data_IF_158357745364
#
_entry.id   IF_158357745364
#
_cell.length_a   1.000
_cell.length_b   1.000
_cell.length_c   1.000
_cell.angle_alpha   90.00
_cell.angle_beta   90.00
_cell.angle_gamma   90.00
#
_symmetry.space_group_name_H-M   'P 1'
#
loop_
_entity.id
_entity.type
_entity.pdbx_description
1 polymer ?
#
# COMPACT_ATOMS: atom_id res chain seq x y z
N UNK A 1 76.72 14.84 25.27
CA UNK A 1 77.81 14.97 24.54
C UNK A 1 76.97 15.20 22.99
N UNK A 2 76.49 16.24 22.52
CA UNK A 2 77.48 16.63 21.43
C UNK A 2 77.54 15.94 20.18
N UNK A 3 76.79 16.42 19.08
CA UNK A 3 77.09 17.56 18.01
C UNK A 3 76.96 16.56 16.81
N UNK A 4 76.51 17.39 15.59
CA UNK A 4 76.71 18.23 14.93
C UNK A 4 75.89 18.54 13.67
N UNK A 5 75.51 19.04 13.14
CA UNK A 5 74.87 19.84 11.69
C UNK A 5 75.82 20.13 10.92
N UNK A 6 74.79 19.69 9.44
CA UNK A 6 75.51 20.32 8.52
C UNK A 6 73.82 20.28 7.34
N UNK A 7 73.46 21.64 7.36
CA UNK A 7 72.86 22.35 6.64
C UNK A 7 73.49 22.27 4.62
N UNK A 8 72.92 22.00 4.02
CA UNK A 8 73.09 22.43 2.58
C UNK A 8 72.28 22.79 1.69
N UNK A 9 71.93 23.83 1.51
CA UNK A 9 70.88 24.69 0.59
C UNK A 9 71.25 24.84 -1.05
N UNK A 10 70.64 24.11 -1.59
CA UNK A 10 70.26 24.07 -3.51
C UNK A 10 69.35 24.75 -3.85
N UNK A 11 69.03 25.94 -4.28
CA UNK A 11 68.57 26.33 -4.87
C UNK A 11 68.42 25.59 -6.45
N UNK A 12 66.77 26.04 -7.33
CA UNK A 12 66.63 26.37 -8.49
C UNK A 12 66.04 25.21 -9.05
N UNK A 13 64.89 25.77 -10.13
CA UNK A 13 63.83 25.39 -11.18
C UNK A 13 62.60 25.06 -11.20
N UNK A 14 62.02 26.16 -11.36
CA UNK A 14 60.80 25.93 -11.45
C UNK A 14 60.64 25.25 -12.77
N UNK A 15 59.53 23.90 -13.16
CA UNK A 15 58.56 23.97 -13.86
C UNK A 15 57.55 23.10 -13.36
N UNK A 16 56.33 23.93 -14.00
CA UNK A 16 54.68 23.57 -13.70
C UNK A 16 54.35 22.49 -14.37
N UNK A 17 54.29 21.25 -14.40
CA UNK A 17 54.09 20.55 -14.70
C UNK A 17 52.27 20.04 -14.84
N UNK A 18 51.29 20.73 -15.71
CA UNK A 18 50.52 20.87 -15.10
C UNK A 18 49.73 19.48 -15.78
N UNK A 19 49.48 18.27 -14.15
CA UNK A 19 48.71 17.02 -14.46
C UNK A 19 47.44 17.44 -14.70
N UNK A 20 46.72 17.28 -15.87
CA UNK A 20 45.60 16.95 -16.04
C UNK A 20 45.23 15.22 -16.15
N UNK A 21 44.26 15.49 -15.09
CA UNK A 21 43.29 14.13 -14.31
C UNK A 21 42.53 13.40 -15.31
N UNK A 22 43.11 12.56 -16.17
CA UNK A 22 42.26 11.53 -16.66
C UNK A 22 41.64 10.95 -15.84
N UNK A 23 40.62 11.13 -15.45
CA UNK A 23 39.53 10.37 -14.63
C UNK A 23 39.16 8.96 -15.67
N UNK A 24 40.41 7.91 -15.31
CA UNK A 24 40.12 6.59 -16.65
C UNK A 24 38.32 6.49 -15.44
N UNK A 25 36.71 6.77 -16.37
CA UNK A 25 36.04 5.67 -15.39
C UNK A 25 35.98 4.28 -15.92
N UNK A 26 36.12 3.37 -14.80
CA UNK A 26 35.91 2.00 -14.93
C UNK A 26 34.77 1.72 -15.76
N UNK A 27 34.94 0.89 -16.75
CA UNK A 27 33.79 0.40 -17.62
C UNK A 27 32.98 -0.05 -16.60
N UNK A 28 31.64 0.41 -17.18
CA UNK A 28 30.58 -1.00 -16.00
C UNK A 28 31.31 -1.92 -16.46
N UNK A 29 31.10 -3.26 -14.87
CA UNK A 29 31.63 -4.32 -14.84
C UNK A 29 30.22 -5.45 -15.49
N UNK A 30 30.89 -6.23 -16.36
CA UNK A 30 29.53 -6.81 -17.12
C UNK A 30 29.01 -7.78 -15.95
N UNK A 31 28.15 -7.64 -15.21
CA UNK A 31 27.24 -8.54 -14.31
C UNK A 31 25.59 -9.57 -15.31
N UNK A 32 26.84 -9.57 -16.83
CA UNK A 32 25.60 -10.06 -17.94
C UNK A 32 25.58 -11.38 -18.22
N UNK A 33 25.81 -12.22 -17.31
CA UNK A 33 25.77 -13.51 -17.75
C UNK A 33 24.65 -14.51 -16.90
N UNK A 34 23.17 -14.27 -17.13
CA UNK A 34 22.19 -15.32 -16.57
C UNK A 34 20.57 -14.82 -16.29
N UNK A 35 20.61 -13.39 -17.28
CA UNK A 35 19.18 -13.02 -16.81
C UNK A 35 18.30 -12.86 -18.07
N UNK A 36 17.48 -13.72 -18.38
CA UNK A 36 16.31 -13.61 -19.31
C UNK A 36 15.78 -12.38 -18.83
N UNK A 37 15.13 -11.83 -19.22
CA UNK A 37 14.93 -10.37 -19.25
C UNK A 37 13.30 -10.78 -18.22
N UNK A 38 13.70 -10.31 -16.76
CA UNK A 38 13.12 -10.60 -15.95
C UNK A 38 12.12 -9.39 -15.77
N UNK A 39 10.86 -10.05 -15.57
CA UNK A 39 9.80 -8.86 -15.91
C UNK A 39 8.69 -9.10 -14.69
N UNK A 40 8.29 -8.56 -13.35
CA UNK A 40 7.41 -8.49 -12.19
C UNK A 40 6.56 -7.50 -12.17
N UNK A 41 6.25 -6.96 -13.20
CA UNK A 41 5.07 -6.21 -13.75
C UNK A 41 4.52 -6.34 -14.71
N UNK A 42 2.65 -6.24 -14.69
CA UNK A 42 1.92 -6.68 -15.67
C UNK A 42 0.86 -7.51 -15.70
N UNK A 43 0.52 -8.27 -16.24
CA UNK A 43 -0.50 -9.15 -16.32
C UNK A 43 -0.17 -10.28 -16.62
N UNK A 44 0.13 -11.77 -16.05
CA UNK A 44 0.33 -12.69 -15.64
C UNK A 44 1.62 -13.31 -17.06
N UNK A 45 0.53 -13.34 -18.52
CA UNK A 45 1.07 -13.69 -19.38
C UNK A 45 2.39 -12.99 -20.30
N UNK A 46 2.50 -11.77 -19.24
CA UNK A 46 4.02 -10.82 -19.70
C UNK A 46 4.98 -11.21 -18.78
N UNK A 47 4.73 -11.91 -17.67
CA UNK A 47 5.80 -11.76 -16.67
C UNK A 47 6.92 -13.19 -17.09
N UNK A 48 8.17 -12.48 -16.50
CA UNK A 48 9.15 -13.76 -16.08
C UNK A 48 9.48 -13.51 -15.10
N UNK A 49 9.21 -14.13 -14.17
CA UNK A 49 9.46 -14.47 -12.53
C UNK A 49 11.09 -15.37 -12.48
N UNK A 50 11.80 -14.75 -12.05
CA UNK A 50 13.46 -15.71 -11.48
C UNK A 50 12.76 -17.01 -10.65
N UNK A 51 14.09 -17.75 -10.96
CA UNK A 51 13.82 -18.52 -9.62
C UNK A 51 14.12 -18.10 -8.46
N UNK A 52 13.43 -18.65 -7.69
CA UNK A 52 13.69 -18.20 -5.78
C UNK A 52 14.96 -17.86 -5.40
N UNK A 53 15.62 -16.95 -4.98
CA UNK A 53 16.71 -16.92 -4.76
C UNK A 53 17.58 -16.44 -5.84
N UNK A 54 17.34 -16.59 -7.05
CA UNK A 54 18.10 -16.09 -8.06
C UNK A 54 19.09 -14.51 -7.81
N UNK A 55 18.02 -13.78 -7.03
CA UNK A 55 19.08 -12.42 -6.60
C UNK A 55 18.81 -12.62 -5.02
N UNK A 56 19.87 -12.07 -4.60
CA UNK A 56 19.69 -12.73 -2.54
C UNK A 56 18.31 -11.65 -1.84
N UNK A 57 18.05 -11.87 -0.94
CA UNK A 57 17.02 -11.54 -0.14
C UNK A 57 17.96 -10.50 0.12
N UNK A 58 17.70 -9.31 0.16
CA UNK A 58 17.68 -7.86 0.94
C UNK A 58 17.26 -7.25 1.71
N UNK A 59 17.53 -6.40 3.07
CA UNK A 59 16.69 -5.85 4.20
C UNK A 59 16.79 -4.25 4.13
N UNK A 60 16.50 -3.68 3.31
CA UNK A 60 16.15 -2.31 3.32
C UNK A 60 15.66 -1.53 3.67
N UNK A 61 15.44 -1.05 5.40
CA UNK A 61 14.40 -0.14 5.84
C UNK A 61 13.87 1.64 5.68
N UNK A 62 13.37 1.99 5.09
CA UNK A 62 13.39 3.10 5.14
C UNK A 62 13.22 4.02 6.98
N UNK A 63 13.59 5.10 6.73
CA UNK A 63 13.57 6.27 7.74
C UNK A 63 12.74 7.00 7.33
N UNK A 64 11.76 7.25 8.04
CA UNK A 64 10.82 8.42 7.83
C UNK A 64 12.00 9.52 8.66
N UNK A 65 11.73 10.82 7.53
CA UNK A 65 12.15 12.31 7.81
C UNK A 65 10.78 13.21 8.37
N UNK A 66 9.58 12.53 7.43
CA UNK A 66 8.63 13.65 7.36
C UNK A 66 8.89 14.80 6.48
N UNK A 67 8.24 15.46 6.06
CA UNK A 67 7.70 16.83 5.04
C UNK A 67 8.40 17.49 5.46
N UNK A 68 9.60 18.18 5.01
CA UNK A 68 9.82 19.89 4.92
C UNK A 68 8.75 20.71 4.44
N UNK A 69 8.59 21.64 5.29
CA UNK A 69 7.85 22.92 4.89
C UNK A 69 7.29 23.22 4.07
N UNK A 70 6.08 23.55 3.16
CA UNK A 70 5.96 23.82 1.43
C UNK A 70 6.37 22.72 0.83
N UNK A 71 6.97 21.63 1.14
CA UNK A 71 7.10 20.21 -0.09
C UNK A 71 6.04 19.35 0.25
N UNK A 72 5.43 18.86 -1.16
CA UNK A 72 4.33 18.10 -0.90
C UNK A 72 5.29 17.28 -2.23
N UNK A 73 4.64 15.85 -2.13
CA UNK A 73 4.26 14.96 -3.33
C UNK A 73 4.50 15.20 -4.62
N UNK A 74 5.09 15.03 -5.61
CA UNK A 74 5.16 15.29 -7.31
C UNK A 74 3.93 14.50 -8.24
N UNK A 75 2.95 15.30 -8.35
CA UNK A 75 1.79 14.52 -9.36
C UNK A 75 1.96 15.15 -10.76
N UNK A 76 1.55 14.19 -11.81
CA UNK A 76 1.82 14.87 -13.04
C UNK A 76 0.95 15.99 -13.52
N UNK A 77 1.59 16.38 -14.89
CA UNK A 77 1.54 17.50 -15.41
C UNK A 77 -0.69 18.04 -15.45
N UNK A 78 -0.86 19.08 -15.07
CA UNK A 78 -1.96 19.12 -14.75
C UNK A 78 -2.42 18.89 -13.71
N UNK A 79 -2.22 18.42 -12.49
CA UNK A 79 -2.47 18.02 -11.07
C UNK A 79 -1.81 19.11 -10.08
N UNK A 80 -2.28 19.35 -9.06
CA UNK A 80 -2.16 20.05 -8.06
C UNK A 80 -2.15 18.85 -6.81
N UNK A 81 -1.28 19.33 -5.70
CA UNK A 81 -1.05 18.50 -4.82
C UNK A 81 -1.05 19.90 -3.59
N UNK A 82 -1.86 19.29 -2.55
CA UNK A 82 -2.11 20.31 -1.03
C UNK A 82 -2.46 19.43 0.05
N UNK A 83 -2.29 19.48 1.16
CA UNK A 83 -1.95 18.95 2.32
C UNK A 83 -3.79 19.22 2.46
N UNK A 84 -4.40 18.13 2.26
CA UNK A 84 -6.20 17.92 2.97
C UNK A 84 -6.23 18.37 5.13
N UNK A 85 -5.22 17.60 5.48
CA UNK A 85 -5.17 17.44 6.95
C UNK A 85 -4.00 17.19 7.21
N UNK A 86 -2.92 18.06 8.07
CA UNK A 86 -1.42 17.57 8.51
C UNK A 86 -1.83 17.59 10.22
N UNK A 87 -0.91 16.85 10.41
CA UNK A 87 -0.79 16.44 12.10
C UNK A 87 -1.97 15.29 12.39
N UNK A 88 -2.08 14.81 11.71
CA UNK A 88 -2.88 13.33 11.78
C UNK A 88 -1.84 12.00 13.04
N UNK A 89 -2.22 11.63 12.97
CA UNK A 89 -1.45 10.25 13.97
C UNK A 89 -1.40 8.67 13.26
N UNK A 90 -0.78 8.65 12.12
CA UNK A 90 -0.24 7.30 11.50
C UNK A 90 -1.89 7.09 10.71
N UNK A 91 -2.15 7.84 9.84
CA UNK A 91 -2.98 7.90 9.13
C UNK A 91 -3.30 7.00 7.97
N UNK A 92 -4.36 5.63 7.88
CA UNK A 92 -4.26 4.36 7.26
C UNK A 92 -5.40 4.39 6.07
N UNK A 93 -6.87 4.88 6.70
CA UNK A 93 -7.47 4.59 5.73
C UNK A 93 -8.61 5.78 5.45
N UNK A 94 -9.22 5.90 4.31
CA UNK A 94 -9.89 6.83 4.13
C UNK A 94 -11.37 6.69 4.12
N UNK A 95 -12.38 7.34 3.87
CA UNK A 95 -13.63 6.87 3.86
C UNK A 95 -14.44 7.90 3.55
N UNK A 96 -14.94 8.20 2.37
CA UNK A 96 -16.15 9.88 2.09
C UNK A 96 -17.27 9.23 2.18
N UNK A 97 -17.69 9.70 3.22
CA UNK A 97 -18.98 9.74 3.23
C UNK A 97 -20.19 10.28 1.96
N UNK A 98 -21.65 9.89 2.26
CA UNK A 98 -22.38 10.00 0.95
C UNK A 98 -22.73 11.78 0.93
N UNK A 99 -22.62 12.48 1.87
CA UNK A 99 -22.58 13.54 2.24
C UNK A 99 -21.10 14.54 2.37
N UNK A 100 -19.75 14.45 1.62
CA UNK A 100 -19.28 14.99 1.76
C UNK A 100 -17.77 14.62 2.77
N UNK A 101 -18.30 14.30 3.86
CA UNK A 101 -17.31 14.10 4.81
C UNK A 101 -16.43 13.12 4.89
N UNK A 102 -15.51 13.02 5.30
CA UNK A 102 -14.40 12.41 5.27
C UNK A 102 -13.93 11.89 6.50
N UNK A 103 -14.10 10.62 6.65
CA UNK A 103 -13.38 9.79 7.71
C UNK A 103 -12.04 9.35 7.54
N UNK A 104 -10.94 9.43 8.90
CA UNK A 104 -9.57 9.16 8.66
C UNK A 104 -9.07 8.19 9.83
N UNK A 105 -9.19 7.01 9.58
CA UNK A 105 -8.78 5.93 10.31
C UNK A 105 -7.30 6.56 10.58
N UNK A 106 -7.05 6.54 12.14
CA UNK A 106 -5.62 7.13 12.41
C UNK A 106 -5.22 5.51 13.49
N UNK A 107 -4.07 4.93 13.86
CA UNK A 107 -3.46 3.95 14.57
C UNK A 107 -3.17 4.26 15.68
N UNK A 108 -2.77 5.67 15.95
CA UNK A 108 -1.90 6.40 17.48
C UNK A 108 -0.88 5.61 17.16
N UNK A 109 -0.07 6.33 17.95
CA UNK A 109 1.47 6.05 18.48
C UNK A 109 2.50 6.46 17.75
N UNK A 110 2.37 7.20 16.20
CA UNK A 110 3.75 6.91 15.84
C UNK A 110 3.99 6.52 14.75
N UNK A 111 4.77 6.80 13.86
CA UNK A 111 5.95 5.65 13.20
C UNK A 111 6.66 4.27 13.36
N UNK A 112 6.23 2.99 13.70
CA UNK A 112 6.70 2.21 14.07
C UNK A 112 5.77 1.65 15.36
N UNK A 113 4.95 2.56 16.25
CA UNK A 113 4.14 1.93 17.46
C UNK A 113 3.79 0.64 17.36
N UNK A 114 4.15 -0.65 17.20
CA UNK A 114 3.73 -1.87 17.37
C UNK A 114 2.52 -2.21 18.47
N UNK A 115 1.99 -1.30 19.03
CA UNK A 115 1.23 -1.16 20.28
C UNK A 115 -0.12 -0.81 19.63
N UNK A 116 -0.91 -2.02 20.08
CA UNK A 116 -1.82 -1.94 19.35
C UNK A 116 -3.01 -1.87 21.14
N UNK A 117 -2.97 -0.88 21.82
CA UNK A 117 -3.49 -0.70 23.28
C UNK A 117 -4.37 0.67 22.48
N UNK A 118 -5.39 0.62 22.19
CA UNK A 118 -6.64 1.80 22.66
C UNK A 118 -6.22 3.37 22.09
N UNK A 119 -5.37 3.41 21.70
CA UNK A 119 -4.69 4.62 20.91
C UNK A 119 -5.07 4.86 19.81
N UNK A 120 -6.00 3.81 18.81
CA UNK A 120 -6.91 4.20 17.37
C UNK A 120 -7.62 5.20 17.21
N UNK A 121 -8.56 5.93 16.38
CA UNK A 121 -9.53 6.74 16.21
C UNK A 121 -9.48 7.05 14.58
N UNK A 122 -10.57 7.71 14.53
CA UNK A 122 -11.07 7.85 13.59
C UNK A 122 -11.71 9.40 13.67
N UNK A 123 -10.84 10.12 12.98
CA UNK A 123 -11.25 11.78 12.63
C UNK A 123 -11.84 12.11 11.24
N UNK A 124 -12.83 13.00 12.07
CA UNK A 124 -14.00 13.48 10.83
C UNK A 124 -13.20 14.51 9.86
N UNK A 125 -12.55 15.12 9.02
CA UNK A 125 -12.84 16.26 7.95
C UNK A 125 -13.79 16.60 7.41
N UNK A 126 -14.25 17.93 7.11
CA UNK A 126 -15.53 18.76 6.40
C UNK A 126 -15.07 19.92 5.55
N UNK A 127 -16.02 20.03 5.06
CA UNK A 127 -15.57 21.59 4.08
C UNK A 127 -14.04 21.31 3.86
N UNK A 128 -13.54 22.23 2.25
CA UNK A 128 -12.96 22.75 1.78
C UNK A 128 -12.82 24.59 2.02
N UNK A 129 -11.93 24.41 2.50
CA UNK A 129 -10.94 26.01 2.02
C UNK A 129 -10.37 26.25 0.51
N UNK A 130 -10.39 27.50 0.55
CA UNK A 130 -9.88 28.02 -1.13
C UNK A 130 -8.73 27.24 -1.53
N UNK A 131 -7.46 26.88 -0.27
CA UNK A 131 -6.40 26.13 -0.42
C UNK A 131 -6.40 24.71 -0.72
N UNK A 132 -7.56 23.87 -0.42
CA UNK A 132 -7.95 22.69 -0.68
C UNK A 132 -7.59 21.99 0.99
N UNK A 133 -7.81 22.87 1.89
CA UNK A 133 -7.62 21.88 3.10
C UNK A 133 -9.01 21.74 3.99
N UNK A 134 -9.15 21.14 5.05
CA UNK A 134 -10.01 20.75 5.57
C UNK A 134 -10.77 22.12 6.46
N UNK A 135 -11.55 22.30 6.70
CA UNK A 135 -12.22 23.57 7.55
C UNK A 135 -12.20 22.82 8.77
N UNK A 136 -12.94 21.86 8.88
CA UNK A 136 -13.21 21.23 10.33
C UNK A 136 -12.78 19.96 10.38
N UNK A 137 -12.37 19.80 11.77
CA UNK A 137 -11.22 18.47 12.04
C UNK A 137 -11.80 18.03 13.53
N UNK A 138 -12.64 16.98 13.56
CA UNK A 138 -13.27 16.44 14.87
C UNK A 138 -12.71 15.04 14.77
N UNK A 139 -12.61 14.56 16.58
CA UNK A 139 -12.30 13.39 17.00
C UNK A 139 -13.78 12.90 16.57
N UNK A 140 -13.92 12.02 16.04
CA UNK A 140 -15.38 11.18 15.39
C UNK A 140 -15.49 9.91 16.14
N UNK A 141 -14.14 9.39 16.77
CA UNK A 141 -14.77 8.26 17.60
C UNK A 141 -13.21 7.51 18.24
N UNK A 142 -13.00 7.54 18.81
CA UNK A 142 -11.62 7.01 19.94
C UNK A 142 -11.78 5.61 20.22
N UNK A 143 -10.79 5.16 21.03
CA UNK A 143 -10.73 4.21 22.02
C UNK A 143 -10.78 2.46 20.99
N UNK A 144 -10.03 3.13 19.66
CA UNK A 144 -10.12 1.91 18.97
C UNK A 144 -9.33 0.58 18.47
N UNK A 145 -9.27 -0.33 18.43
CA UNK A 145 -7.88 -1.33 18.34
C UNK A 145 -7.79 -1.08 16.71
N UNK A 146 -6.53 -0.18 16.38
CA UNK A 146 -6.40 -0.11 15.21
C UNK A 146 -6.94 -0.27 13.98
N UNK A 147 -8.02 0.83 13.84
CA UNK A 147 -9.21 0.69 12.88
C UNK A 147 -8.33 0.80 11.43
N UNK A 148 -8.56 -0.06 10.07
CA UNK A 148 -8.49 0.38 9.10
C UNK A 148 -9.72 0.58 8.28
N UNK A 149 -10.41 -0.66 7.87
CA UNK A 149 -11.73 -0.16 7.26
C UNK A 149 -12.98 0.30 8.08
N UNK A 150 -13.60 1.16 6.97
CA UNK A 150 -14.88 2.05 7.23
C UNK A 150 -15.58 1.60 6.35
N UNK A 151 -16.87 1.65 6.75
CA UNK A 151 -18.32 1.27 5.80
C UNK A 151 -19.49 1.80 6.03
N UNK A 152 -20.30 2.55 5.49
CA UNK A 152 -21.78 3.20 5.97
C UNK A 152 -22.93 2.44 4.74
N UNK A 153 -23.39 1.39 5.85
CA UNK A 153 -24.82 0.67 5.01
C UNK A 153 -25.84 1.32 5.96
N UNK A 154 -26.70 2.07 4.94
CA UNK A 154 -28.07 2.64 5.88
C UNK A 154 -27.76 3.64 6.82
N UNK A 155 -28.11 3.43 7.88
CA UNK A 155 -27.66 4.12 9.05
C UNK A 155 -26.90 3.44 10.21
N UNK A 156 -26.11 2.43 9.61
CA UNK A 156 -25.10 2.02 10.20
C UNK A 156 -23.64 2.23 9.74
N UNK A 157 -22.77 2.84 10.36
CA UNK A 157 -21.35 2.89 10.41
C UNK A 157 -20.56 1.31 10.93
N UNK A 158 -19.62 0.93 9.91
CA UNK A 158 -18.89 -0.20 10.32
C UNK A 158 -17.48 -0.15 10.41
N UNK A 159 -16.82 -0.48 11.25
CA UNK A 159 -15.58 -0.35 11.80
C UNK A 159 -14.41 -1.78 11.94
N UNK A 160 -13.70 -1.70 10.84
CA UNK A 160 -12.72 -2.88 11.09
C UNK A 160 -11.59 -2.61 11.84
N UNK A 161 -11.85 -3.09 13.21
CA UNK A 161 -10.81 -3.16 14.13
C UNK A 161 -9.72 -4.64 13.91
N UNK A 162 -8.64 -4.83 14.45
CA UNK A 162 -8.01 -5.37 14.19
C UNK A 162 -8.49 -6.95 14.89
N UNK A 163 -8.87 -6.88 16.08
CA UNK A 163 -9.42 -7.68 16.74
C UNK A 163 -10.88 -8.21 16.11
N UNK A 164 -11.86 -7.49 15.32
CA UNK A 164 -12.98 -8.03 15.03
C UNK A 164 -13.88 -6.29 14.11
N UNK A 165 -15.01 -6.66 13.87
CA UNK A 165 -15.88 -5.73 13.08
C UNK A 165 -17.05 -4.94 14.23
N UNK A 166 -16.45 -3.72 14.55
CA UNK A 166 -17.92 -2.83 15.06
C UNK A 166 -19.00 -1.88 14.48
N UNK A 167 -20.05 -2.12 14.82
CA UNK A 167 -20.87 -1.37 14.32
C UNK A 167 -21.68 -0.49 14.82
N UNK A 168 -21.96 0.80 14.45
CA UNK A 168 -22.37 1.92 15.06
C UNK A 168 -23.71 2.47 14.39
N UNK A 169 -24.70 3.20 15.37
CA UNK A 169 -25.52 4.09 14.69
C UNK A 169 -25.48 5.05 14.17
N UNK A 170 -25.33 5.48 13.09
CA UNK A 170 -24.74 6.78 12.27
C UNK A 170 -25.96 7.69 12.04
N UNK A 171 -25.96 9.11 12.29
CA UNK A 171 -26.48 9.93 11.89
C UNK A 171 -25.98 10.96 10.91
N UNK A 172 -26.41 11.50 9.41
CA UNK A 172 -25.71 12.13 8.63
C UNK A 172 -25.43 13.38 9.60
N UNK A 173 -24.41 14.33 9.37
CA UNK A 173 -23.68 15.19 9.89
C UNK A 173 -23.26 15.29 11.27
N UNK A 174 -23.62 14.27 11.97
CA UNK A 174 -22.81 14.19 13.25
C UNK A 174 -21.33 14.75 13.17
N UNK A 175 -20.34 14.80 14.13
CA UNK A 175 -19.32 15.54 14.52
C UNK A 175 -18.85 14.67 14.99
N UNK A 176 -19.01 14.00 15.58
CA UNK A 176 -19.10 12.62 17.20
C UNK A 176 -19.73 11.56 17.13
N UNK A 177 -19.43 10.24 17.27
CA UNK A 177 -19.75 9.13 17.94
C UNK A 177 -19.90 9.44 18.69
N UNK A 178 -21.47 9.10 19.74
CA UNK A 178 -21.94 9.15 21.18
C UNK A 178 -22.59 7.55 21.65
N UNK A 179 -23.13 7.41 20.32
CA UNK A 179 -23.73 5.97 20.42
C UNK A 179 -22.66 4.76 20.64
N UNK A 180 -22.83 3.75 21.65
CA UNK A 180 -21.93 3.12 21.63
C UNK A 180 -22.03 1.83 20.72
N UNK A 181 -20.51 1.16 20.33
CA UNK A 181 -20.77 0.34 18.75
C UNK A 181 -21.05 -1.25 19.87
N UNK A 182 -21.70 -1.84 18.82
CA UNK A 182 -21.83 -3.34 18.98
C UNK A 182 -20.97 -4.44 18.50
N UNK A 183 -20.22 -5.30 18.91
CA UNK A 183 -19.04 -5.89 18.19
C UNK A 183 -19.80 -7.06 17.52
N UNK A 184 -19.89 -7.42 16.28
CA UNK A 184 -20.82 -8.09 15.50
C UNK A 184 -20.19 -9.68 14.71
N UNK A 185 -18.77 -9.16 14.88
CA UNK A 185 -17.95 -10.25 14.31
C UNK A 185 -16.37 -9.80 15.04
N UNK A 186 -16.18 -11.48 15.81
CA UNK A 186 -14.76 -11.68 15.97
C UNK A 186 -13.65 -12.20 15.13
N UNK A 187 -12.39 -11.26 14.89
CA UNK A 187 -11.54 -11.55 13.94
C UNK A 187 -9.86 -12.18 14.78
N UNK A 188 -9.64 -12.60 14.02
CA UNK A 188 -8.40 -13.61 14.94
C UNK A 188 -7.22 -12.28 14.83
N UNK A 189 -6.09 -12.02 15.71
CA UNK A 189 -4.99 -11.28 16.49
C UNK A 189 -4.00 -11.56 16.05
N UNK A 190 -2.74 -10.30 15.93
CA UNK A 190 -1.74 -10.95 15.20
C UNK A 190 -1.17 -11.22 14.20
N UNK A 191 -0.01 -10.95 13.79
CA UNK A 191 0.10 -10.81 11.89
C UNK A 191 0.19 -10.06 11.60
N UNK A 192 -0.68 -9.87 10.28
CA UNK A 192 -0.91 -8.76 9.25
C UNK A 192 -2.18 -8.57 10.43
N UNK A 193 -2.02 -7.28 10.61
CA UNK A 193 -3.13 -6.76 11.12
C UNK A 193 -4.21 -5.63 11.20
N UNK A 194 -4.39 -5.23 9.48
CA UNK A 194 -5.80 -4.43 8.49
C UNK A 194 -6.75 -5.36 8.73
N UNK A 195 -8.13 -4.79 8.72
CA UNK A 195 -8.86 -5.05 8.25
C UNK A 195 -10.10 -4.23 7.45
N UNK A 196 -9.81 -4.66 6.08
CA UNK A 196 -10.45 -3.28 5.29
C UNK A 196 -12.09 -4.63 4.83
N UNK A 197 -13.01 -3.44 4.68
CA UNK A 197 -14.42 -3.57 4.66
C UNK A 197 -14.75 -3.16 3.20
N UNK A 198 -15.49 -3.89 2.39
CA UNK A 198 -16.45 -3.62 1.29
C UNK A 198 -17.69 -4.35 1.45
N UNK A 199 -18.88 -3.28 0.90
CA UNK A 199 -20.18 -4.18 0.58
C UNK A 199 -20.21 -4.34 -0.86
N UNK A 200 -20.68 -5.39 -0.87
CA UNK A 200 -21.51 -6.15 -2.74
C UNK A 200 -22.63 -4.95 -2.89
N UNK A 201 -23.03 -4.63 -4.50
CA UNK A 201 -23.28 -3.80 -4.88
C UNK A 201 -25.04 -3.53 -4.41
N UNK A 202 -25.49 -4.51 -3.70
CA UNK A 202 -27.15 -4.21 -2.80
C UNK A 202 -26.87 -3.91 -1.37
N UNK A 203 -25.71 -3.85 -1.04
CA UNK A 203 -25.61 -4.01 0.64
C UNK A 203 -26.20 -5.37 0.94
N UNK A 204 -26.12 -6.25 0.41
CA UNK A 204 -26.78 -7.60 1.65
C UNK A 204 -25.81 -8.23 2.14
N UNK A 205 -24.32 -8.06 1.78
CA UNK A 205 -23.27 -8.88 2.19
C UNK A 205 -21.62 -7.69 2.32
N UNK A 206 -21.20 -8.09 3.48
CA UNK A 206 -19.94 -7.37 3.74
C UNK A 206 -18.33 -8.95 3.83
N UNK A 207 -17.78 -7.85 2.76
CA UNK A 207 -16.30 -8.26 2.67
C UNK A 207 -15.01 -7.97 3.41
N UNK A 208 -14.58 -8.92 3.69
CA UNK A 208 -13.65 -8.63 5.36
C UNK A 208 -12.29 -9.03 4.71
N UNK A 209 -11.57 -8.34 4.31
CA UNK A 209 -9.90 -8.53 4.60
C UNK A 209 -8.67 -9.00 5.59
N UNK A 210 -8.51 -10.47 5.21
CA UNK A 210 -7.60 -10.85 6.20
C UNK A 210 -6.34 -11.18 5.97
N UNK A 211 -5.20 -10.57 6.88
CA UNK A 211 -4.03 -11.10 6.60
C UNK A 211 -3.62 -12.56 7.20
N UNK A 212 -2.80 -13.14 6.73
CA UNK A 212 -1.74 -14.17 7.43
C UNK A 212 -1.39 -13.96 8.93
N UNK A 213 -1.11 -14.89 9.37
CA UNK A 213 -0.45 -14.54 11.13
C UNK A 213 1.17 -14.40 10.57
N UNK A 214 1.98 -14.93 9.54
CA UNK A 214 3.39 -15.40 9.49
C UNK A 214 3.05 -15.19 7.74
N UNK A 215 4.55 -15.17 7.54
CA UNK A 215 5.71 -14.86 6.01
C UNK A 215 4.89 -15.71 5.03
N UNK A 216 4.92 -17.44 5.89
CA UNK A 216 4.93 -18.42 5.02
C UNK A 216 4.30 -19.36 5.84
N UNK A 217 3.59 -19.26 6.53
CA UNK A 217 3.00 -20.43 7.79
C UNK A 217 3.94 -21.31 8.32
N UNK A 218 5.13 -20.80 8.64
CA UNK A 218 6.45 -21.39 9.82
C UNK A 218 6.42 -21.97 10.46
N UNK A 219 5.22 -21.93 11.32
CA UNK A 219 4.43 -22.72 12.37
C UNK A 219 3.59 -23.67 11.89
N UNK A 220 2.99 -23.61 11.25
CA UNK A 220 1.76 -24.41 10.86
C UNK A 220 0.57 -23.58 11.16
N UNK A 221 0.24 -23.04 11.60
CA UNK A 221 -0.38 -21.97 12.28
C UNK A 221 -1.53 -21.63 11.99
N UNK A 222 -1.40 -20.83 10.82
CA UNK A 222 -2.36 -20.02 10.03
C UNK A 222 -3.45 -21.23 9.00
N UNK A 223 -2.87 -22.25 8.72
CA UNK A 223 -4.19 -23.30 8.13
C UNK A 223 -5.24 -23.34 9.09
N UNK A 224 -5.06 -23.73 10.31
CA UNK A 224 -5.46 -23.41 11.83
C UNK A 224 -6.87 -22.74 11.66
N UNK A 225 -6.90 -21.81 11.31
CA UNK A 225 -8.20 -20.54 10.97
C UNK A 225 -8.29 -19.91 9.85
N UNK A 226 -8.81 -20.94 9.22
CA UNK A 226 -9.41 -20.87 7.49
C UNK A 226 -10.04 -19.41 7.47
N UNK A 227 -10.37 -18.37 8.30
CA UNK A 227 -10.41 -16.99 8.10
C UNK A 227 -9.07 -15.70 8.11
N UNK A 228 -7.63 -16.43 8.14
CA UNK A 228 -6.53 -15.81 7.86
C UNK A 228 -6.18 -16.25 6.35
N UNK A 229 -5.46 -15.16 5.72
CA UNK A 229 -4.98 -15.06 4.32
C UNK A 229 -6.07 -15.43 3.51
N UNK A 230 -7.24 -14.25 3.72
CA UNK A 230 -8.10 -14.56 3.29
C UNK A 230 -9.30 -13.27 3.14
N UNK A 231 -10.22 -13.91 1.93
CA UNK A 231 -11.50 -12.69 2.24
C UNK A 231 -12.68 -13.15 2.55
N UNK A 232 -13.25 -12.82 3.67
CA UNK A 232 -14.35 -13.18 4.28
C UNK A 232 -15.52 -12.60 3.30
N UNK A 233 -16.49 -13.25 3.62
CA UNK A 233 -18.36 -12.61 3.68
C UNK A 233 -18.84 -13.07 4.44
N UNK A 234 -19.73 -11.97 5.07
CA UNK A 234 -20.65 -11.84 5.62
C UNK A 234 -21.94 -10.78 5.68
N UNK A 235 -23.01 -11.60 6.73
CA UNK A 235 -24.46 -10.65 6.47
C UNK A 235 -23.63 -9.23 6.90
N UNK A 236 -24.52 -8.02 6.92
CA UNK A 236 -24.61 -6.86 7.87
C UNK A 236 -24.77 -6.59 9.38
N UNK A 237 -25.42 -8.00 9.88
CA UNK A 237 -25.33 -8.59 10.97
C UNK A 237 -24.49 -8.99 11.75
N UNK A 238 -23.61 -9.66 10.91
CA UNK A 238 -22.12 -10.27 11.48
C UNK A 238 -22.60 -11.61 10.91
N UNK A 239 -23.78 -12.40 10.83
CA UNK A 239 -24.07 -13.52 10.64
C UNK A 239 -23.96 -13.92 9.30
N UNK A 240 -23.64 -15.29 9.35
CA UNK A 240 -23.80 -16.04 8.02
C UNK A 240 -22.06 -16.20 7.08
N UNK A 241 -21.06 -15.84 7.95
CA UNK A 241 -19.45 -15.45 7.61
C UNK A 241 -19.37 -16.84 7.20
N UNK A 242 -18.49 -16.42 6.30
CA UNK A 242 -17.64 -17.68 5.61
C UNK A 242 -16.54 -17.30 4.69
N UNK A 243 -15.54 -18.22 4.22
CA UNK A 243 -14.16 -17.93 3.67
C UNK A 243 -14.73 -17.67 2.37
N UNK A 244 -14.68 -15.96 1.46
CA UNK A 244 -15.17 -16.16 0.33
C UNK A 244 -13.68 -16.44 -0.64
N UNK A 245 -12.60 -16.38 -0.42
CA UNK A 245 -11.67 -16.44 -1.23
C UNK A 245 -10.38 -16.37 -0.15
N UNK A 246 -9.45 -17.67 -0.41
CA UNK A 246 -8.38 -17.73 0.41
C UNK A 246 -7.04 -17.69 -0.37
N UNK A 247 -5.90 -18.26 0.35
CA UNK A 247 -4.68 -18.27 -0.27
C UNK A 247 -4.47 -16.47 -0.47
N UNK A 248 -4.49 -15.70 0.04
CA UNK A 248 -4.23 -14.87 -0.26
C UNK A 248 -3.74 -13.88 0.96
N UNK A 249 -2.14 -13.59 0.85
CA UNK A 249 -1.22 -13.74 2.11
C UNK A 249 -1.73 -12.43 2.75
N UNK A 250 -1.91 -11.36 2.11
CA UNK A 250 -2.13 -10.55 3.04
C UNK A 250 -3.32 -9.43 2.23
N UNK A 251 -4.51 -9.72 2.20
CA UNK A 251 -5.27 -8.63 1.49
C UNK A 251 -5.10 -7.16 2.22
N UNK A 252 -5.29 -6.55 1.65
CA UNK A 252 -5.58 -4.98 2.33
C UNK A 252 -6.09 -3.79 1.99
N UNK A 253 -6.35 -3.40 0.44
CA UNK A 253 -7.18 -2.15 -0.07
C UNK A 253 -8.05 -3.19 -1.05
N UNK A 254 -9.57 -3.37 -1.09
CA UNK A 254 -10.24 -3.19 -2.01
C UNK A 254 -11.58 -2.50 -2.20
N UNK A 255 -11.66 -2.62 -3.34
CA UNK A 255 -12.55 -1.65 -4.07
C UNK A 255 -13.49 -2.37 -5.18
N UNK A 256 -14.78 -1.74 -5.26
CA UNK A 256 -15.35 -2.23 -6.55
C UNK A 256 -15.54 -1.93 -7.91
N UNK A 257 -15.20 -2.35 -8.77
CA UNK A 257 -15.25 -2.12 -10.40
C UNK A 257 -16.57 -1.50 -10.58
N UNK A 258 -16.15 -0.43 -11.03
CA UNK A 258 -17.47 0.16 -11.94
C UNK A 258 -18.02 -0.65 -12.94
N UNK A 259 -19.66 -0.40 -13.00
CA UNK A 259 -20.52 -0.87 -13.71
C UNK A 259 -20.40 -2.43 -13.87
N UNK A 260 -19.85 -3.76 -12.67
CA UNK A 260 -19.75 -4.86 -12.91
C UNK A 260 -20.05 -4.74 -10.97
N UNK A 261 -20.78 -6.14 -10.71
CA UNK A 261 -20.55 -6.52 -9.63
C UNK A 261 -19.29 -7.51 -8.96
N UNK A 262 -18.37 -7.13 -9.95
CA UNK A 262 -16.79 -7.97 -9.27
C UNK A 262 -15.97 -6.20 -8.26
N UNK A 263 -15.20 -7.12 -7.46
CA UNK A 263 -14.15 -6.37 -6.55
C UNK A 263 -13.10 -6.85 -6.57
N UNK A 264 -12.08 -6.06 -6.25
CA UNK A 264 -10.74 -5.78 -6.90
C UNK A 264 -10.03 -5.83 -4.89
N UNK A 265 -8.39 -6.45 -5.42
CA UNK A 265 -7.91 -6.18 -3.75
C UNK A 265 -6.35 -6.27 -4.52
N UNK A 266 -5.61 -5.13 -3.37
CA UNK A 266 -4.13 -5.50 -3.58
C UNK A 266 -3.97 -6.46 -2.28
N UNK A 267 -2.46 -6.92 -2.56
CA UNK A 267 -2.12 -8.26 -1.99
C UNK A 267 -0.47 -7.54 -1.90
N UNK A 268 -0.04 -7.58 -0.49
CA UNK A 268 1.25 -7.73 0.13
C UNK A 268 1.55 -9.89 -0.09
N UNK A 269 2.53 -9.72 -1.11
CA UNK A 269 3.19 -11.30 -1.01
C UNK A 269 4.26 -11.48 -0.15
N UNK A 270 4.57 -12.94 -0.05
CA UNK A 270 5.70 -13.02 0.40
C UNK A 270 6.65 -13.00 0.21
N UNK A 271 7.65 -12.57 1.55
CA UNK A 271 9.65 -11.73 1.77
C UNK A 271 10.15 -13.15 1.81
N UNK A 272 11.60 -12.52 1.75
CA UNK A 272 12.61 -13.34 1.04
C UNK A 272 12.67 -14.77 0.18
N UNK A 273 12.44 -14.31 -0.71
CA UNK A 273 12.40 -15.09 -2.15
C UNK A 273 13.82 -14.61 -2.78
N UNK A 274 14.00 -13.87 -2.57
CA UNK A 274 14.94 -12.31 -3.29
C UNK A 274 14.27 -11.12 -3.84
N UNK A 275 15.00 -10.53 -4.32
CA UNK A 275 14.60 -8.89 -4.27
C UNK A 275 13.78 -8.86 -5.38
N UNK A 276 13.71 -9.51 -6.80
CA UNK A 276 12.73 -9.99 -7.63
C UNK A 276 11.68 -10.83 -7.44
N UNK A 277 11.45 -11.49 -6.80
CA UNK A 277 10.51 -12.52 -6.18
C UNK A 277 10.09 -12.61 -4.54
N UNK A 278 8.63 -12.34 -4.36
CA UNK A 278 7.40 -12.68 -4.90
C UNK A 278 6.85 -10.93 -5.27
N UNK A 279 6.00 -10.70 -6.63
CA UNK A 279 5.46 -10.16 -7.01
C UNK A 279 4.67 -9.09 -5.95
N UNK A 280 4.41 -8.24 -5.54
CA UNK A 280 2.73 -8.22 -5.05
C UNK A 280 2.08 -7.62 -6.06
N UNK A 281 0.75 -8.14 -5.79
CA UNK A 281 -0.16 -8.17 -7.20
C UNK A 281 -1.55 -7.52 -7.00
N UNK A 282 -2.36 -7.27 -7.80
CA UNK A 282 -4.20 -6.61 -8.18
C UNK A 282 -4.85 -7.65 -8.44
N UNK A 283 -5.71 -7.89 -8.11
CA UNK A 283 -6.67 -9.09 -8.51
C UNK A 283 -8.08 -8.83 -8.57
N UNK A 284 -8.82 -9.23 -8.82
CA UNK A 284 -10.49 -9.93 -8.66
C UNK A 284 -10.20 -10.81 -7.72
N UNK A 285 -11.01 -10.09 -7.02
CA UNK A 285 -11.40 -11.34 -6.10
C UNK A 285 -12.67 -12.86 -6.26
N UNK A 286 -12.44 -14.04 -6.58
CA UNK A 286 -13.08 -14.66 -7.15
C UNK A 286 -13.95 -15.46 -6.21
N UNK A 287 -15.06 -15.69 -6.31
CA UNK A 287 -15.95 -16.83 -4.63
C UNK A 287 -15.33 -18.54 -4.71
N UNK A 288 -14.77 -18.80 -3.84
CA UNK A 288 -14.05 -20.17 -3.87
C UNK A 288 -12.96 -20.00 -4.34
N UNK A 289 -12.28 -19.29 -4.75
CA UNK A 289 -11.33 -19.32 -5.55
C UNK A 289 -10.07 -19.62 -4.37
N UNK A 290 -8.51 -19.98 -5.03
CA UNK A 290 -7.61 -20.31 -3.87
C UNK A 290 -6.31 -19.59 -4.62
N UNK A 291 -5.36 -18.89 -4.04
CA UNK A 291 -4.42 -18.06 -4.57
C UNK A 291 -3.35 -18.55 -4.41
N UNK A 292 -3.02 -19.64 -3.51
CA UNK A 292 -1.73 -20.01 -3.66
C UNK A 292 -1.20 -20.14 -2.35
N UNK A 293 -0.92 -19.24 -1.64
CA UNK A 293 -0.44 -19.07 -0.25
C UNK A 293 -0.97 -20.09 0.94
N UNK A 294 -0.07 -20.80 1.70
CA UNK A 294 1.10 -20.54 1.90
C UNK A 294 2.06 -21.53 0.77
N UNK A 295 1.36 -22.52 0.16
CA UNK A 295 2.05 -23.38 -1.07
C UNK A 295 2.47 -22.81 -2.46
N UNK A 296 2.37 -21.91 -2.79
CA UNK A 296 2.48 -21.47 -4.15
C UNK A 296 2.24 -20.32 -4.07
N UNK A 297 2.73 -19.55 -5.31
CA UNK A 297 2.88 -17.96 -5.90
C UNK A 297 2.40 -17.85 -7.32
N UNK A 298 1.75 -16.95 -7.38
CA UNK A 298 1.40 -17.02 -9.18
C UNK A 298 1.14 -18.05 -9.55
N UNK A 299 -0.11 -18.54 -9.15
CA UNK A 299 -0.48 -19.91 -9.69
C UNK A 299 -0.04 -20.90 -9.20
N UNK A 300 0.84 -22.15 -10.22
CA UNK A 300 1.37 -23.33 -9.81
C UNK A 300 2.93 -23.03 -9.41
N UNK A 301 3.43 -22.02 -8.72
CA UNK A 301 5.25 -21.50 -8.93
C UNK A 301 4.82 -21.88 -6.98
N UNK A 302 5.27 -23.51 -6.49
CA UNK A 302 5.62 -24.60 -5.28
C UNK A 302 6.55 -23.23 -4.63
N UNK A 303 6.09 -22.77 -3.30
CA UNK A 303 7.11 -22.23 -2.63
C UNK A 303 8.06 -23.14 -2.11
N UNK A 304 9.44 -22.82 -1.99
CA UNK A 304 10.23 -23.71 -1.63
C UNK A 304 10.33 -24.38 -0.36
N UNK A 305 9.75 -23.71 0.39
CA UNK A 305 9.62 -23.92 1.82
C UNK A 305 7.94 -25.36 1.82
N UNK A 306 7.68 -25.00 1.08
CA UNK A 306 6.09 -26.11 0.99
C UNK A 306 5.97 -26.87 0.04
N UNK A 307 6.96 -27.13 -0.23
CA UNK A 307 7.38 -27.96 -1.37
C UNK A 307 6.96 -29.37 -1.58
N UNK A 308 6.08 -29.75 -1.84
CA UNK A 308 5.29 -31.23 -2.18
C UNK A 308 4.19 -31.78 -1.13
N UNK A 309 3.79 -30.56 -0.01
CA UNK A 309 3.00 -30.90 1.07
C UNK A 309 1.40 -30.67 0.27
N UNK A 310 1.01 -29.91 -0.31
CA UNK A 310 -0.49 -29.88 -0.88
C UNK A 310 -0.57 -29.04 -2.77
N UNK A 311 0.01 -30.62 -3.12
CA UNK A 311 -0.12 -30.61 -4.74
C UNK A 311 -1.22 -30.22 -5.25
N UNK A 312 -2.80 -31.00 -4.32
CA UNK A 312 -4.20 -30.55 -4.36
C UNK A 312 -4.01 -29.13 -4.79
N UNK A 313 -4.08 -28.36 -3.51
CA UNK A 313 -3.98 -27.12 -3.21
C UNK A 313 -3.16 -26.54 -4.98
N UNK A 314 -1.97 -26.69 -4.63
CA UNK A 314 -1.02 -25.93 -5.51
C UNK A 314 -1.80 -26.23 -7.34
N UNK A 315 -2.01 -27.59 -7.52
CA UNK A 315 -3.21 -27.60 -8.74
C UNK A 315 -4.31 -26.68 -8.97
N UNK A 316 -4.60 -26.33 -7.81
CA UNK A 316 -6.09 -25.86 -7.74
C UNK A 316 -5.99 -23.78 -7.68
N UNK A 317 -4.62 -24.05 -7.14
CA UNK A 317 -4.15 -22.27 -7.52
C UNK A 317 -4.19 -21.45 -8.36
N UNK A 318 -4.93 -20.24 -8.23
CA UNK A 318 -5.23 -19.01 -9.66
C UNK A 318 -3.94 -18.47 -9.35
N UNK A 319 -3.83 -18.04 -10.56
CA UNK A 319 -2.75 -16.67 -10.76
C UNK A 319 -3.26 -15.75 -10.75
N UNK A 320 -2.87 -14.32 -9.91
CA UNK A 320 -3.53 -13.20 -10.07
C UNK A 320 -3.36 -12.61 -11.03
N UNK A 321 -4.87 -11.56 -11.55
CA UNK A 321 -5.13 -11.04 -13.12
C UNK A 321 -3.80 -9.47 -13.01
N UNK A 322 -3.08 -9.46 -11.90
CA UNK A 322 -2.05 -8.21 -12.20
C UNK A 322 -0.56 -7.97 -11.47
N UNK A 323 0.31 -8.17 -11.66
CA UNK A 323 1.53 -7.82 -10.73
C UNK A 323 2.19 -6.55 -10.57
N UNK A 324 2.31 -6.49 -9.33
CA UNK A 324 2.54 -4.63 -9.73
C UNK A 324 3.70 -4.33 -8.54
N UNK A 325 4.75 -5.44 -9.01
CA UNK A 325 6.22 -5.55 -8.88
C UNK A 325 6.95 -5.98 -7.52
N UNK A 326 8.02 -6.65 -7.28
CA UNK A 326 8.26 -7.26 -6.13
C UNK A 326 8.47 -6.24 -4.93
N UNK A 327 7.87 -6.26 -3.82
CA UNK A 327 7.88 -5.90 -2.44
C UNK A 327 7.41 -4.64 -2.25
N UNK A 328 6.71 -3.67 -3.32
CA UNK A 328 6.14 -2.63 -3.12
C UNK A 328 4.57 -1.89 -2.28
N UNK A 329 4.08 -3.26 -1.48
CA UNK A 329 3.59 -2.76 -0.44
C UNK A 329 2.22 -2.19 -0.76
N UNK A 330 1.56 -2.97 -1.46
CA UNK A 330 0.22 -1.90 -1.79
C UNK A 330 -0.85 -1.96 -0.80
N UNK A 331 -1.22 -0.86 -0.53
CA UNK A 331 -2.17 -0.95 0.87
C UNK A 331 -3.55 -0.59 0.09
N UNK A 332 -3.35 0.45 -0.51
CA UNK A 332 -4.47 1.75 -0.83
C UNK A 332 -5.28 1.46 -2.05
N UNK A 333 -6.43 1.22 -2.52
CA UNK A 333 -7.20 0.87 -3.72
C UNK A 333 -8.48 1.79 -4.32
N UNK A 334 -8.27 2.29 -5.13
CA UNK A 334 -9.75 3.22 -5.23
C UNK A 334 -9.69 2.89 -6.69
N UNK A 335 -10.88 2.79 -7.40
CA UNK A 335 -10.97 2.73 -8.66
C UNK A 335 -11.97 4.46 -8.84
N UNK A 336 -11.21 5.13 -9.98
CA UNK A 336 -11.59 6.29 -9.78
C UNK A 336 -12.86 6.57 -10.87
N UNK A 337 -14.21 7.09 -9.71
CA UNK A 337 -15.48 7.64 -9.93
C UNK A 337 -15.92 8.70 -10.22
N UNK A 338 -14.66 9.71 -10.51
CA UNK A 338 -15.13 10.86 -9.92
C UNK A 338 -14.95 11.35 -11.84
N UNK A 339 -15.60 12.77 -12.17
CA UNK A 339 -15.98 13.03 -13.38
C UNK A 339 -14.86 14.56 -13.69
N UNK A 340 -13.81 14.83 -12.54
CA UNK A 340 -12.77 15.92 -12.48
C UNK A 340 -11.47 15.64 -13.04
N UNK A 341 -11.14 14.52 -12.91
CA UNK A 341 -9.69 13.49 -13.48
C UNK A 341 -9.55 13.71 -15.42
N UNK A 342 -8.62 13.50 -16.32
CA UNK A 342 -8.82 13.32 -17.44
C UNK A 342 -9.56 12.00 -17.77
N UNK A 343 -10.27 11.95 -18.92
CA UNK A 343 -11.01 10.81 -19.34
C UNK A 343 -10.34 9.47 -19.44
N UNK A 344 -8.60 9.45 -18.95
CA UNK A 344 -7.45 8.76 -19.23
C UNK A 344 -7.47 7.75 -18.11
N UNK A 345 -7.87 8.55 -17.02
CA UNK A 345 -7.95 8.03 -15.86
C UNK A 345 -9.14 7.46 -15.11
N UNK A 346 -10.03 7.74 -15.77
CA UNK A 346 -11.76 7.50 -15.77
C UNK A 346 -12.02 5.91 -15.71
N UNK A 347 -10.91 4.98 -15.70
CA UNK A 347 -11.40 3.54 -16.90
C UNK A 347 -9.89 2.73 -16.15
N UNK A 348 -9.66 3.01 -14.16
CA UNK A 348 -8.71 2.11 -13.94
C UNK A 348 -8.64 2.52 -12.63
N UNK A 349 -7.79 2.29 -12.13
CA UNK A 349 -7.50 2.20 -10.77
C UNK A 349 -6.07 2.79 -10.07
N UNK A 350 -6.65 3.71 -9.03
CA UNK A 350 -4.80 4.09 -8.14
C UNK A 350 -4.78 3.05 -7.06
N UNK A 351 -3.66 2.77 -6.97
CA UNK A 351 -2.95 1.99 -5.98
C UNK A 351 -2.20 2.61 -5.18
N UNK A 352 -2.15 2.64 -4.24
CA UNK A 352 -1.08 3.17 -2.71
C UNK A 352 -0.04 2.38 -2.81
N UNK A 353 1.01 2.62 -2.99
CA UNK A 353 2.46 1.74 -2.89
C UNK A 353 3.16 1.86 -1.61
N UNK A 354 2.82 1.40 -0.17
CA UNK A 354 3.88 1.93 0.53
C UNK A 354 5.07 1.84 1.19
N UNK A 355 5.90 0.81 -0.04
CA UNK A 355 6.51 0.87 -0.32
C UNK A 355 7.88 -0.23 0.70
N UNK A 356 9.25 -0.69 -0.18
CA UNK A 356 9.76 -2.14 0.28
C UNK A 356 10.40 -1.93 1.54
N UNK A 357 10.35 -2.83 2.09
CA UNK A 357 11.82 -3.24 3.10
C UNK A 357 12.72 -4.60 3.53
N UNK A 358 12.45 -5.44 1.86
CA UNK A 358 12.63 -6.98 2.07
C UNK A 358 13.14 -6.22 0.34
N UNK A 359 14.10 -5.45 -0.05
CA UNK A 359 14.65 -5.23 -1.03
C UNK A 359 16.06 -4.81 -0.92
N UNK A 360 17.28 -4.81 -2.06
CA UNK A 360 17.64 -3.96 -1.95
C UNK A 360 17.84 -2.37 -2.50
N UNK A 361 17.14 -2.27 -3.50
CA UNK A 361 16.90 -1.15 -3.75
C UNK A 361 15.14 -0.97 -3.46
N UNK A 362 15.05 0.79 -2.96
CA UNK A 362 13.55 1.17 -2.92
C UNK A 362 12.87 0.50 -4.08
N UNK A 363 11.51 0.00 -3.73
CA UNK A 363 10.39 0.27 -4.91
C UNK A 363 8.73 0.58 -4.41
N UNK A 364 8.19 1.03 -4.88
CA UNK A 364 7.08 1.55 -4.31
C UNK A 364 7.25 2.92 -3.86
N UNK A 365 6.49 3.11 -2.99
CA UNK A 365 6.63 4.47 -2.38
C UNK A 365 6.19 5.56 -3.42
N UNK A 366 4.50 5.29 -3.49
CA UNK A 366 4.54 5.78 -5.04
C UNK A 366 2.57 5.50 -4.71
N UNK A 367 1.78 6.35 -5.00
CA UNK A 367 0.59 5.94 -6.06
C UNK A 367 0.79 5.62 -7.38
N UNK A 368 0.56 4.84 -7.74
CA UNK A 368 0.10 4.17 -8.96
C UNK A 368 -0.68 3.97 -9.99
N UNK A 369 -1.00 3.95 -11.16
CA UNK A 369 -2.36 4.33 -11.67
C UNK A 369 -2.27 2.86 -12.63
N UNK A 370 -3.12 2.00 -12.74
CA UNK A 370 -3.17 0.70 -13.67
C UNK A 370 -4.10 1.02 -14.74
N UNK A 371 -4.56 1.27 -15.66
CA UNK A 371 -5.75 1.93 -16.90
C UNK A 371 -6.32 0.16 -16.90
N UNK A 372 -7.58 0.38 -17.29
CA UNK A 372 -8.39 -0.75 -17.64
C UNK A 372 -8.54 -0.40 -19.17
N UNK A 373 -9.06 -1.80 -19.88
CA UNK A 373 -9.34 -2.09 -21.27
C UNK A 373 -10.56 -2.87 -21.12
N UNK A 374 -11.48 -3.07 -21.36
CA UNK A 374 -13.06 -4.39 -21.79
C UNK A 374 -12.87 -4.88 -19.99
N UNK A 375 -12.82 -4.18 -19.42
CA UNK A 375 -12.58 -4.95 -17.39
C UNK A 375 -11.71 -5.32 -16.97
N UNK A 376 -10.61 -5.20 -17.86
CA UNK A 376 -9.32 -6.14 -17.50
C UNK A 376 -8.24 -4.75 -16.93
N UNK A 377 -7.23 -5.19 -15.77
CA UNK A 377 -6.04 -4.25 -16.57
C UNK A 377 -5.57 -4.13 -17.51
N UNK A 378 -4.84 -3.38 -17.65
CA UNK A 378 -3.91 -3.32 -19.38
C UNK A 378 -2.70 -2.50 -19.39
N UNK A 379 -1.40 -2.92 -19.85
CA UNK A 379 -0.79 -1.92 -20.15
C UNK A 379 0.30 -1.99 -18.99
N UNK A 380 1.24 -1.26 -18.64
CA UNK A 380 1.84 -0.88 -17.56
C UNK A 380 0.98 0.29 -16.31
N UNK A 381 1.70 -0.08 -14.87
CA UNK A 381 1.16 0.80 -14.26
C UNK A 381 2.23 2.12 -14.81
N UNK A 382 1.48 3.47 -14.57
CA UNK A 382 1.86 4.59 -14.50
C UNK A 382 2.41 5.39 -13.15
N UNK A 383 3.39 5.98 -13.00
CA UNK A 383 3.52 6.67 -11.96
C UNK A 383 2.64 7.92 -11.88
N UNK A 384 1.84 7.84 -10.58
CA UNK A 384 0.97 8.95 -10.64
C UNK A 384 1.43 9.95 -9.68
N UNK A 385 1.76 9.22 -8.16
CA UNK A 385 2.12 10.66 -7.20
C UNK A 385 3.51 10.06 -6.49
N UNK A 386 4.41 11.24 -6.74
CA UNK A 386 6.10 10.46 -6.04
C UNK A 386 6.22 11.45 -5.11
N UNK A 387 8.00 11.40 -5.27
CA UNK A 387 8.58 12.56 -4.45
C UNK A 387 8.63 11.81 -2.98
N UNK A 388 7.81 10.48 -2.66
CA UNK A 388 8.68 10.24 -1.15
C UNK A 388 9.45 9.89 -0.61
N UNK A 389 10.27 9.17 -1.49
CA UNK A 389 11.76 9.28 -1.35
C UNK A 389 12.48 10.42 -1.02
N UNK A 390 13.14 10.83 -0.12
CA UNK A 390 13.99 11.85 0.32
C UNK A 390 15.56 11.85 -0.18
N UNK A 391 16.17 10.69 0.03
CA UNK A 391 17.40 10.23 -0.34
C UNK A 391 17.62 8.59 -0.20
N UNK A 392 17.47 7.67 -1.48
CA UNK A 392 18.00 6.62 -1.41
C UNK A 392 19.62 6.23 -1.05
N UNK A 393 20.10 6.63 -1.07
CA UNK A 393 21.37 7.03 -0.67
C UNK A 393 21.62 6.21 1.06
N UNK A 394 20.72 6.96 1.68
CA UNK A 394 20.56 7.30 3.62
C UNK A 394 19.21 6.71 3.84
N UNK A 395 18.94 5.95 2.93
CA UNK A 395 17.27 5.14 3.55
C UNK A 395 16.37 6.15 3.92
N UNK A 396 16.46 7.18 3.77
CA UNK A 396 15.40 8.52 4.09
C UNK A 396 14.15 8.64 3.16
N UNK A 397 12.77 8.54 3.67
CA UNK A 397 11.60 8.84 2.85
C UNK A 397 11.03 9.40 3.47
N UNK A 398 10.38 10.98 2.87
CA UNK A 398 9.31 12.16 3.65
C UNK A 398 8.03 11.49 4.08
N UNK A 399 7.44 10.33 3.33
CA UNK A 399 6.08 9.74 3.84
C UNK A 399 6.09 8.45 3.32
N UNK A 400 4.96 8.14 3.28
CA UNK A 400 4.61 6.37 2.69
C UNK A 400 2.93 6.28 2.35
N UNK A 401 2.79 6.56 1.77
CA UNK A 401 1.38 6.34 1.02
C UNK A 401 0.46 4.93 1.55
N UNK A 402 -0.90 5.01 1.49
CA UNK A 402 -1.56 4.03 2.05
C UNK A 402 -3.40 4.59 1.69
N UNK A 403 -3.89 4.48 1.93
CA UNK A 403 -5.48 5.01 1.82
C UNK A 403 -5.40 5.59 1.01
N UNK A 404 -6.50 5.21 -0.06
CA UNK A 404 -6.93 6.21 -1.05
C UNK A 404 -8.60 6.11 -1.26
N UNK A 405 -8.88 7.29 -1.50
CA UNK A 405 -10.34 7.99 -1.57
C UNK A 405 -10.60 8.95 -2.50
N UNK A 406 -11.56 8.65 -3.15
CA UNK A 406 -11.91 9.68 -4.39
C UNK A 406 -13.38 10.83 -3.41
N UNK A 407 -12.78 12.17 -3.50
CA UNK A 407 -13.44 13.08 -2.59
C UNK A 407 -14.68 13.58 -3.73
N UNK A 408 -15.63 14.03 -3.10
CA UNK A 408 -17.13 14.06 -3.78
C UNK A 408 -17.09 15.34 -4.47
N UNK A 409 -15.93 16.12 -4.91
CA UNK A 409 -15.34 17.49 -5.84
C UNK A 409 -14.40 16.19 -7.13
N UNK A 410 -14.63 15.03 -6.92
CA UNK A 410 -13.35 14.24 -7.58
C UNK A 410 -11.91 14.34 -7.81
N UNK A 411 -11.38 15.00 -6.59
CA UNK A 411 -10.02 14.75 -6.41
C UNK A 411 -9.82 13.36 -5.84
N UNK A 412 -8.52 13.25 -5.72
CA UNK A 412 -8.00 11.82 -4.93
C UNK A 412 -7.16 12.26 -3.53
N UNK A 413 -7.83 11.83 -2.26
CA UNK A 413 -7.13 11.41 -1.12
C UNK A 413 -6.20 10.61 -0.89
N UNK A 414 -4.80 10.99 -0.56
CA UNK A 414 -4.11 10.10 -0.58
C UNK A 414 -3.56 9.97 0.91
N UNK A 415 -3.88 8.77 2.23
CA UNK A 415 -3.42 8.77 3.32
C UNK A 415 -1.68 8.59 3.39
N UNK A 416 -1.05 9.14 3.90
CA UNK A 416 0.22 8.82 4.18
C UNK A 416 0.82 9.07 5.61
N UNK A 417 0.69 8.11 5.95
CA UNK A 417 1.22 7.56 7.69
C UNK A 417 2.55 7.78 7.98
N UNK A 418 3.57 8.10 7.19
CA UNK A 418 4.75 8.49 7.48
C UNK A 418 4.81 9.84 7.63
N UNK A 419 4.27 10.54 6.90
CA UNK A 419 4.29 11.96 6.84
C UNK A 419 3.17 12.76 7.79
N UNK A 420 2.60 12.03 8.64
CA UNK A 420 1.11 12.08 9.17
C UNK A 420 0.01 13.47 8.57
N UNK A 421 -0.08 12.90 6.94
CA UNK A 421 -0.84 13.83 6.45
C UNK A 421 -1.96 13.07 5.54
N UNK A 422 -3.06 14.11 5.37
CA UNK A 422 -4.13 13.34 4.07
C UNK A 422 -3.79 14.15 2.99
N UNK A 423 -2.97 13.91 1.71
CA UNK A 423 -2.85 14.54 0.57
C UNK A 423 -4.16 14.78 -0.43
N UNK A 424 -4.45 15.92 -0.94
CA UNK A 424 -5.50 15.78 -1.99
C UNK A 424 -4.47 16.31 -3.59
N UNK A 425 -5.35 15.27 -4.31
CA UNK A 425 -4.61 15.56 -5.76
C UNK A 425 -5.70 16.29 -6.25
N UNK A 426 -5.68 17.39 -6.80
CA UNK A 426 -6.99 18.12 -7.63
C UNK A 426 -6.24 17.83 -9.34
N UNK A 427 -7.47 18.48 -10.24
CA UNK A 427 -7.00 18.47 -11.53
C UNK A 427 -7.37 19.68 -12.01
N UNK A 428 -6.21 20.66 -12.67
CA UNK A 428 -6.98 22.08 -13.02
C UNK A 428 -6.76 21.97 -14.40
N UNK A 429 -7.72 22.30 -15.51
CA UNK A 429 -7.16 21.50 -17.41
C UNK A 429 -6.42 23.19 -17.47
N UNK A 430 -5.91 22.63 -18.26
CA UNK A 430 -4.38 23.62 -18.98
C UNK A 430 -5.92 24.89 -19.45
N UNK A 431 -4.99 26.62 -19.39
CA UNK A 431 -5.68 27.36 -19.49
C UNK A 431 -5.80 27.14 -21.06
N UNK A 432 -6.99 27.17 -21.58
CA UNK A 432 -6.80 27.23 -23.33
C UNK A 432 -6.53 28.44 -24.29
#
# INVERSE_FOLDING_TARGET
>A
MASRYVVALIVAGGLTLSYGSFSRALPPTDASTQGGNIRTVGPPEKLVLPKPLATPAATKRSKVIGWPAGRTPTALPGFQVSAFAEDLDTPRAIYVLPNGDVLVAENGGGTGARSGQGGGRITLLRDIDQNGKAKVREVFLSGLNRPFGMLLLGDKLYVGNTDGIVRYPYQPRQTQMTASGEKILDLPTGGHYTRNLLANSDGSKIYVAVGSLSNVDENGTDPKDPRRAAVLEMNPDGSGMRVFANGIRNPVGMSSQPGTNSFWVVVNERDNLGDDLVPDYFTRVREGAFYGWPYSYFGHNEDPRKKGQRPDLVAKAIPPDYALGTHVAPLGLVFYRGASFPQQYRNGAFIGEHGSWNRSHFAGYKVAFVPFRNGKPSGDPQDFLTGFIASEADSTVYGRPVGLAVASDGSLLVADDGGNVVWRVSYTPPSK
#
